data_IF_890303490267
#
_entry.id   IF_890303490267
#
_cell.length_a   1.000
_cell.length_b   1.000
_cell.length_c   1.000
_cell.angle_alpha   90.00
_cell.angle_beta   90.00
_cell.angle_gamma   90.00
#
_symmetry.space_group_name_H-M   'P 1'
#
loop_
_entity.id
_entity.type
_entity.pdbx_description
1 polymer ?
#
# COMPACT_ATOMS: atom_id res chain seq x y z
N UNK A 1 -14.81 -1.93 9.46
CA UNK A 1 -14.95 -1.08 8.49
C UNK A 1 -14.51 -1.66 7.21
N UNK A 2 -15.16 -2.34 6.44
CA UNK A 2 -14.48 -2.70 4.87
C UNK A 2 -13.71 -1.61 3.97
N UNK A 3 -12.72 -1.49 3.79
CA UNK A 3 -11.87 -0.41 3.58
C UNK A 3 -11.67 -0.71 1.64
N UNK A 4 -11.65 -2.43 1.33
CA UNK A 4 -11.21 -2.73 0.05
C UNK A 4 -12.11 -2.64 -0.99
N UNK A 5 -12.44 -3.00 -2.55
CA UNK A 5 -13.91 -3.02 -3.32
C UNK A 5 -13.10 -3.02 -4.50
N UNK A 6 -12.92 -4.25 -5.20
CA UNK A 6 -12.77 -4.90 -6.79
C UNK A 6 -14.18 -4.71 -7.47
N UNK A 7 -14.35 -4.34 -8.40
CA UNK A 7 -15.19 -5.21 -9.64
C UNK A 7 -14.36 -5.46 -11.16
N UNK A 8 -14.87 -6.94 -11.41
CA UNK A 8 -13.79 -7.83 -12.13
C UNK A 8 -13.84 -7.14 -13.76
N UNK A 9 -13.06 -7.21 -14.38
CA UNK A 9 -12.73 -6.24 -15.53
C UNK A 9 -13.83 -6.95 -16.44
N UNK A 10 -14.65 -8.06 -16.29
CA UNK A 10 -16.04 -8.21 -17.32
C UNK A 10 -17.17 -7.43 -16.51
N UNK A 11 -17.30 -6.88 -15.20
CA UNK A 11 -17.83 -5.99 -14.52
C UNK A 11 -19.58 -7.16 -14.00
N UNK A 12 -18.64 -8.16 -14.00
CA UNK A 12 -19.93 -8.82 -13.30
C UNK A 12 -19.60 -9.33 -12.15
N UNK A 13 -18.55 -9.17 -10.98
CA UNK A 13 -18.38 -9.68 -10.02
C UNK A 13 -17.68 -8.72 -9.01
N UNK A 14 -18.00 -8.17 -7.92
CA UNK A 14 -17.76 -7.45 -6.76
C UNK A 14 -17.28 -8.41 -5.93
N UNK A 15 -15.87 -8.19 -5.58
CA UNK A 15 -15.30 -8.27 -4.14
C UNK A 15 -14.90 -7.32 -3.26
N UNK A 16 -15.91 -7.31 -2.30
CA UNK A 16 -16.24 -6.48 -1.02
C UNK A 16 -15.10 -7.95 0.34
N UNK A 17 -13.96 -7.13 1.15
CA UNK A 17 -13.44 -8.05 1.84
C UNK A 17 -14.74 -7.30 2.89
N UNK A 18 -14.21 -8.67 4.24
CA UNK A 18 -14.18 -8.13 5.85
C UNK A 18 -12.98 -8.38 6.54
N UNK A 19 -13.28 -8.01 7.58
CA UNK A 19 -11.80 -8.45 8.38
C UNK A 19 -11.56 -9.94 8.86
N UNK A 20 -12.08 -10.71 8.14
CA UNK A 20 -12.34 -12.51 8.44
C UNK A 20 -12.09 -12.67 7.16
N UNK A 21 -12.71 -12.34 6.28
CA UNK A 21 -12.98 -13.21 4.71
C UNK A 21 -12.90 -12.44 3.45
N UNK A 22 -12.56 -12.98 2.07
CA UNK A 22 -13.18 -12.15 1.04
C UNK A 22 -14.33 -12.87 0.64
N UNK A 23 -15.30 -11.89 -0.27
CA UNK A 23 -16.48 -12.53 -0.86
C UNK A 23 -16.70 -11.99 -2.12
N UNK A 24 -17.07 -13.17 -2.95
CA UNK A 24 -17.89 -12.48 -4.48
C UNK A 24 -18.87 -12.38 -4.68
N UNK A 25 -19.15 -11.76 -4.87
CA UNK A 25 -21.03 -11.05 -5.16
C UNK A 25 -21.08 -11.55 -6.60
N UNK A 26 -22.13 -11.97 -7.20
CA UNK A 26 -22.64 -11.33 -8.78
C UNK A 26 -23.72 -10.26 -8.93
N UNK A 27 -22.58 -9.09 -9.68
CA UNK A 27 -23.07 -7.87 -9.88
C UNK A 27 -23.54 -7.88 -11.24
N UNK A 28 -24.68 -6.78 -11.40
CA UNK A 28 -25.60 -6.32 -12.84
C UNK A 28 -24.99 -4.98 -12.93
N UNK A 29 -23.92 -4.76 -13.72
CA UNK A 29 -23.98 -3.05 -13.79
C UNK A 29 -24.51 -2.76 -14.72
N UNK A 30 -25.28 -2.70 -15.52
CA UNK A 30 -26.70 -2.27 -16.30
C UNK A 30 -27.66 -1.74 -14.85
N UNK A 31 -28.10 -2.98 -14.20
CA UNK A 31 -28.66 -2.19 -13.13
C UNK A 31 -28.37 -1.50 -11.60
N UNK A 32 -26.66 -1.74 -11.50
CA UNK A 32 -26.32 -1.40 -10.67
C UNK A 32 -26.85 -2.20 -9.09
N UNK A 33 -26.99 -3.36 -9.47
CA UNK A 33 -27.22 -4.32 -7.92
C UNK A 33 -26.62 -5.50 -7.55
N UNK A 34 -26.26 -6.04 -6.75
CA UNK A 34 -25.94 -6.92 -6.61
C UNK A 34 -26.85 -8.35 -6.36
N UNK A 35 -26.41 -9.34 -6.79
CA UNK A 35 -27.42 -10.51 -6.34
C UNK A 35 -27.73 -10.60 -4.94
N UNK A 36 -28.91 -11.28 -4.19
CA UNK A 36 -28.84 -11.70 -2.54
C UNK A 36 -28.13 -12.74 -1.87
N UNK A 37 -26.86 -13.49 -2.22
CA UNK A 37 -26.26 -14.26 -2.28
C UNK A 37 -24.53 -13.89 -2.71
N UNK A 38 -23.62 -14.22 -1.44
CA UNK A 38 -21.97 -14.35 -1.88
C UNK A 38 -21.72 -15.59 -2.05
N UNK A 39 -20.19 -15.45 -2.66
CA UNK A 39 -19.80 -16.76 -2.32
C UNK A 39 -18.42 -16.18 -1.16
N UNK A 40 -17.67 -17.09 -0.65
CA UNK A 40 -16.61 -16.66 0.17
C UNK A 40 -15.38 -17.48 -0.49
N UNK A 41 -14.34 -16.58 -0.93
CA UNK A 41 -13.16 -16.62 -1.69
C UNK A 41 -12.09 -16.99 -1.19
N UNK A 42 -12.14 -16.18 -0.08
CA UNK A 42 -10.49 -16.24 0.82
C UNK A 42 -10.91 -16.52 2.56
N UNK A 43 -10.62 -17.02 3.00
CA UNK A 43 -10.35 -17.67 4.50
C UNK A 43 -9.16 -17.08 5.60
N UNK A 44 -9.36 -17.36 6.82
CA UNK A 44 -8.18 -17.05 7.55
C UNK A 44 -7.68 -15.58 7.78
N UNK A 45 -8.32 -14.55 7.61
CA UNK A 45 -7.69 -13.08 7.53
C UNK A 45 -7.81 -12.85 8.58
N UNK A 46 -8.51 -13.09 9.47
CA UNK A 46 -8.90 -12.58 10.87
C UNK A 46 -7.60 -12.16 11.79
N UNK A 47 -7.78 -10.62 12.35
CA UNK A 47 -6.49 -10.21 13.29
C UNK A 47 -7.75 -8.65 14.44
N UNK A 48 -6.77 -8.72 15.27
CA UNK A 48 -7.40 -8.04 16.01
C UNK A 48 -7.43 -6.06 15.96
N UNK A 49 -6.69 -5.61 14.78
CA UNK A 49 -6.58 -4.49 14.60
C UNK A 49 -6.66 -4.03 13.38
N UNK A 50 -5.27 -4.30 12.56
CA UNK A 50 -5.76 -4.05 10.87
C UNK A 50 -6.38 -4.63 9.92
N UNK A 51 -7.97 -4.76 9.98
CA UNK A 51 -8.45 -4.93 9.03
C UNK A 51 -8.88 -4.79 7.66
N UNK A 52 -8.23 -3.44 7.23
CA UNK A 52 -8.39 -2.77 5.67
C UNK A 52 -7.54 -4.16 5.15
N UNK A 53 -8.45 -4.94 4.23
CA UNK A 53 -7.85 -5.47 2.78
C UNK A 53 -8.42 -4.92 1.48
N UNK A 54 -7.27 -5.17 0.42
CA UNK A 54 -7.42 -4.92 -1.37
C UNK A 54 -6.86 -5.85 -1.93
N UNK A 55 -8.30 -6.20 -3.00
CA UNK A 55 -7.53 -7.66 -4.06
C UNK A 55 -6.49 -7.03 -4.58
N UNK A 56 -5.04 -7.93 -5.03
CA UNK A 56 -4.55 -8.67 -4.56
C UNK A 56 -4.50 -9.04 -2.91
N UNK A 57 -5.00 -9.51 -2.30
CA UNK A 57 -5.00 -9.81 -0.69
C UNK A 57 -4.14 -9.29 -0.14
N UNK A 58 -4.11 -7.78 0.25
CA UNK A 58 -2.93 -7.10 1.68
C UNK A 58 -3.38 -7.52 3.14
N UNK A 59 -2.77 -7.92 4.00
CA UNK A 59 -3.06 -8.16 5.31
C UNK A 59 -2.27 -6.98 6.18
N UNK A 60 -2.93 -6.21 6.96
CA UNK A 60 -1.65 -5.12 7.77
C UNK A 60 -1.29 -5.92 9.36
N UNK A 61 -0.23 -5.70 10.00
CA UNK A 61 0.11 -5.90 11.37
C UNK A 61 0.55 -5.03 12.11
N UNK A 62 -0.13 -5.26 13.24
CA UNK A 62 0.65 -4.65 14.56
C UNK A 62 1.74 -5.70 14.84
N UNK A 63 3.29 -5.01 15.14
CA UNK A 63 4.73 -5.00 15.99
C UNK A 63 4.31 -7.14 15.98
N UNK A 64 5.52 -7.51 15.77
CA UNK A 64 6.32 -8.69 15.91
C UNK A 64 5.36 -9.56 15.94
N UNK A 65 4.99 -10.37 15.24
CA UNK A 65 4.69 -12.12 14.80
C UNK A 65 4.76 -12.35 13.05
N UNK A 66 5.77 -13.50 12.51
CA UNK A 66 5.98 -13.94 11.89
C UNK A 66 4.74 -14.92 11.01
N UNK A 67 3.53 -14.94 11.56
CA UNK A 67 2.54 -15.79 11.27
C UNK A 67 1.33 -15.22 10.67
N UNK A 68 1.51 -14.75 9.48
CA UNK A 68 0.51 -14.72 8.45
C UNK A 68 -0.11 -13.11 8.28
N UNK A 69 0.23 -12.37 9.05
CA UNK A 69 0.45 -10.73 9.09
C UNK A 69 1.73 -9.87 7.86
N UNK A 70 1.04 -9.26 8.08
CA UNK A 70 2.13 -8.01 7.64
C UNK A 70 2.42 -8.09 5.89
N UNK A 71 1.50 -8.57 4.99
CA UNK A 71 2.22 -9.53 4.04
C UNK A 71 0.84 -9.26 2.75
N UNK A 72 1.31 -9.27 1.41
CA UNK A 72 -0.18 -9.92 0.07
C UNK A 72 0.36 -10.56 -0.40
N UNK A 73 -1.18 -11.29 -0.69
CA UNK A 73 -0.98 -12.70 -1.23
C UNK A 73 -2.09 -12.65 -2.44
N UNK A 74 -1.41 -13.18 -3.85
CA UNK A 74 -2.11 -13.30 -4.39
C UNK A 74 -3.08 -14.84 -4.96
N UNK A 75 -4.59 -14.88 -5.42
CA UNK A 75 -4.97 -15.54 -5.60
C UNK A 75 -6.11 -15.99 -6.82
N UNK A 76 -5.79 -17.00 -7.34
CA UNK A 76 -6.21 -17.36 -8.86
C UNK A 76 -7.79 -17.95 -8.67
N UNK A 77 -8.56 -16.48 -9.02
CA UNK A 77 -10.24 -16.78 -8.52
C UNK A 77 -10.47 -17.79 -9.61
N UNK A 78 -9.98 -17.09 -11.25
CA UNK A 78 -10.31 -18.58 -12.05
C UNK A 78 -10.47 -20.61 -11.69
N UNK A 79 -9.61 -20.62 -10.76
CA UNK A 79 -10.05 -21.98 -10.35
C UNK A 79 -10.74 -21.99 -9.30
N UNK A 80 -12.00 -21.02 -8.82
CA UNK A 80 -13.09 -21.30 -7.91
C UNK A 80 -13.89 -21.31 -8.81
N UNK A 81 -14.82 -22.28 -8.28
CA UNK A 81 -16.35 -22.77 -8.51
C UNK A 81 -17.43 -22.57 -7.44
N UNK A 82 -18.72 -22.73 -7.66
CA UNK A 82 -19.44 -22.49 -6.58
C UNK A 82 -19.42 -24.04 -5.51
N UNK A 83 -18.47 -24.88 -5.97
CA UNK A 83 -17.88 -26.16 -5.19
C UNK A 83 -16.53 -26.19 -4.81
N UNK A 84 -16.15 -25.46 -4.97
CA UNK A 84 -14.11 -25.10 -4.60
C UNK A 84 -14.81 -24.57 -3.29
N UNK A 85 -13.56 -25.02 -2.68
CA UNK A 85 -13.32 -24.66 -1.00
C UNK A 85 -12.24 -22.99 -1.10
N UNK A 86 -12.59 -22.12 -0.72
CA UNK A 86 -12.29 -20.85 -0.13
C UNK A 86 -10.59 -20.96 -0.30
N UNK A 87 -9.91 -20.02 -0.76
CA UNK A 87 -8.55 -20.27 -0.30
C UNK A 87 -8.13 -19.80 1.06
N UNK A 88 -7.08 -20.15 1.40
CA UNK A 88 -6.46 -20.36 3.31
C UNK A 88 -5.49 -18.90 3.08
N UNK A 89 -5.54 -18.05 3.72
CA UNK A 89 -4.77 -17.02 3.47
C UNK A 89 -3.49 -17.28 3.66
N UNK A 90 -3.05 -18.61 5.00
CA UNK A 90 -1.95 -18.52 5.10
C UNK A 90 -1.40 -19.74 4.54
N UNK A 91 -2.15 -20.65 3.61
CA UNK A 91 -1.94 -22.22 3.13
C UNK A 91 -1.82 -21.87 1.90
N UNK A 92 -2.65 -21.11 1.10
CA UNK A 92 -2.59 -20.80 -0.36
C UNK A 92 -2.30 -19.74 -1.12
N UNK A 93 -1.77 -19.79 -2.50
CA UNK A 93 -1.63 -18.45 -2.76
C UNK A 93 0.01 -18.15 -3.44
N UNK A 94 0.43 -17.72 -3.89
CA UNK A 94 1.83 -17.26 -4.20
C UNK A 94 2.17 -15.95 -3.19
N UNK A 95 2.82 -15.43 -2.39
CA UNK A 95 3.14 -14.60 -1.55
C UNK A 95 4.01 -13.75 -2.49
N UNK A 96 3.52 -12.39 -2.34
CA UNK A 96 4.09 -11.18 -3.46
C UNK A 96 4.75 -10.81 -2.33
N UNK A 97 4.65 -10.31 -1.34
CA UNK A 97 5.75 -9.48 -0.39
C UNK A 97 4.99 -9.93 0.93
N UNK A 98 6.24 -10.10 1.65
CA UNK A 98 5.90 -10.09 3.20
C UNK A 98 6.52 -8.97 4.11
N UNK A 99 6.14 -8.93 5.39
CA UNK A 99 7.01 -8.06 6.43
C UNK A 99 7.04 -6.24 5.72
N UNK A 100 5.65 -5.81 5.03
CA UNK A 100 4.84 -4.69 4.96
C UNK A 100 3.95 -4.26 6.16
N UNK A 101 4.68 -3.01 6.48
CA UNK A 101 3.59 -2.89 7.70
C UNK A 101 2.29 -2.71 7.73
N UNK A 102 1.98 -1.76 6.69
CA UNK A 102 0.52 -1.44 6.06
C UNK A 102 0.33 -0.97 4.46
N UNK A 103 0.62 -2.26 3.73
CA UNK A 103 0.17 -1.93 2.67
C UNK A 103 -1.35 -1.71 2.16
N UNK A 104 -1.49 -0.61 2.37
CA UNK A 104 -3.08 -0.27 2.15
C UNK A 104 -3.31 0.01 0.62
N UNK A 105 -2.74 0.91 -0.04
CA UNK A 105 -2.96 0.73 -1.51
C UNK A 105 -2.28 -0.29 -2.48
N UNK A 106 -2.80 -1.04 -2.97
CA UNK A 106 -2.33 -2.13 -3.89
C UNK A 106 -2.95 -1.80 -5.28
N UNK A 107 -2.17 -1.53 -6.36
CA UNK A 107 -2.44 -2.09 -7.71
C UNK A 107 -1.64 -2.40 -8.83
N UNK A 108 -2.15 -2.98 -9.65
CA UNK A 108 -1.25 -3.54 -10.97
C UNK A 108 -0.75 -2.19 -12.04
N UNK A 109 0.04 -1.73 -12.60
CA UNK A 109 0.18 -1.34 -13.95
C UNK A 109 -0.19 -2.07 -14.90
N UNK A 110 -0.79 -1.63 -16.12
CA UNK A 110 -1.68 -1.95 -16.69
C UNK A 110 -0.30 -2.51 -18.14
N UNK A 111 0.63 -2.19 -17.98
CA UNK A 111 1.10 -2.45 -19.19
C UNK A 111 2.34 -3.77 -18.83
N UNK A 112 2.90 -3.82 -18.43
CA UNK A 112 3.75 -4.94 -17.43
C UNK A 112 2.86 -5.99 -16.36
N UNK A 113 2.27 -5.39 -15.71
CA UNK A 113 1.69 -6.41 -14.98
C UNK A 113 2.16 -6.54 -13.65
N UNK A 114 3.13 -5.19 -13.21
CA UNK A 114 3.55 -5.34 -12.39
C UNK A 114 3.11 -4.48 -10.84
N UNK A 115 3.05 -5.27 -10.11
CA UNK A 115 2.19 -4.82 -8.58
C UNK A 115 3.05 -4.16 -8.16
N UNK A 116 2.50 -2.87 -7.42
CA UNK A 116 2.68 -1.28 -6.28
C UNK A 116 2.41 -1.93 -5.22
N UNK A 117 2.87 -1.22 -4.63
CA UNK A 117 1.81 -1.17 -2.93
C UNK A 117 2.42 0.26 -2.65
N UNK A 118 1.34 1.21 -2.27
CA UNK A 118 1.68 2.06 -1.04
C UNK A 118 1.18 1.71 0.86
N UNK A 119 2.43 1.79 1.52
CA UNK A 119 2.08 2.00 2.84
C UNK A 119 2.31 2.49 3.88
N UNK A 120 2.02 2.58 5.16
CA UNK A 120 2.09 3.15 6.52
C UNK A 120 3.28 2.76 6.92
N UNK A 121 4.03 3.26 7.41
CA UNK A 121 4.98 3.39 7.90
C UNK A 121 4.92 3.29 9.12
N UNK A 122 6.04 2.92 10.43
CA UNK A 122 5.86 3.31 11.82
C UNK A 122 5.46 4.48 12.49
N UNK A 123 4.64 4.41 13.56
CA UNK A 123 4.00 5.80 13.88
C UNK A 123 5.36 6.23 14.83
N UNK A 124 5.71 5.62 15.73
CA UNK A 124 7.21 5.82 16.75
C UNK A 124 8.18 5.17 16.34
N UNK A 125 9.57 5.48 15.76
CA UNK A 125 10.69 5.04 15.67
C UNK A 125 11.79 5.64 16.49
N UNK A 126 12.67 4.80 17.46
CA UNK A 126 13.91 5.19 17.54
C UNK A 126 15.26 4.88 16.76
N UNK A 127 16.10 5.52 16.99
CA UNK A 127 17.53 5.33 15.64
C UNK A 127 18.57 5.40 17.51
N UNK A 128 19.19 4.79 18.06
CA UNK A 128 19.93 4.40 19.09
C UNK A 128 19.50 5.02 20.43
N UNK A 129 18.56 4.76 20.27
CA UNK A 129 17.77 5.64 21.57
C UNK A 129 17.12 7.26 21.87
N UNK A 130 17.44 7.47 20.19
CA UNK A 130 16.88 8.77 19.98
C UNK A 130 15.74 8.54 19.09
N UNK A 131 14.69 9.36 19.89
CA UNK A 131 13.37 9.43 18.95
C UNK A 131 13.16 10.01 17.52
N UNK A 132 13.24 9.86 16.67
CA UNK A 132 13.72 10.46 15.45
C UNK A 132 11.94 10.58 14.32
N UNK A 133 11.06 10.41 15.41
CA UNK A 133 9.84 10.27 14.55
C UNK A 133 9.48 11.32 13.98
N UNK A 134 9.53 13.17 14.08
CA UNK A 134 9.47 14.03 13.85
C UNK A 134 9.88 14.33 12.51
N UNK A 135 11.17 13.49 12.11
CA UNK A 135 11.96 14.11 11.07
C UNK A 135 12.12 13.09 10.35
N UNK A 136 12.29 11.70 10.46
CA UNK A 136 12.34 10.01 9.70
C UNK A 136 10.78 9.28 9.77
N UNK A 137 9.93 9.21 9.18
CA UNK A 137 8.83 8.12 8.58
C UNK A 137 8.74 8.58 7.51
N UNK A 138 9.29 7.91 6.24
CA UNK A 138 8.87 7.80 5.07
C UNK A 138 7.91 6.78 4.76
N UNK A 139 6.70 7.56 4.61
CA UNK A 139 5.71 6.36 4.00
C UNK A 139 6.10 5.86 2.87
N UNK A 140 5.99 4.38 2.44
CA UNK A 140 6.90 3.67 1.18
C UNK A 140 6.31 3.38 0.53
N UNK A 141 6.20 3.58 -1.29
CA UNK A 141 5.73 2.69 -2.10
C UNK A 141 6.79 1.49 -2.18
N UNK A 142 6.24 0.37 -2.31
CA UNK A 142 7.04 -0.93 -2.14
C UNK A 142 6.27 -1.40 -3.68
N UNK A 143 7.42 -1.98 -4.58
CA UNK A 143 7.35 -2.88 -5.93
C UNK A 143 7.15 -4.05 -5.34
N UNK A 144 6.41 -4.71 -6.03
CA UNK A 144 5.68 -6.36 -5.77
C UNK A 144 5.99 -6.87 -6.89
N UNK A 145 6.28 -7.35 -7.83
CA UNK A 145 6.70 -8.54 -8.85
C UNK A 145 6.15 -8.38 -10.07
N UNK A 146 6.01 -9.26 -10.87
CA UNK A 146 5.11 -9.73 -11.95
C UNK A 146 3.69 -10.03 -11.33
N UNK A 147 2.83 -9.47 -12.08
CA UNK A 147 1.37 -10.79 -12.14
C UNK A 147 1.48 -11.41 -13.94
N UNK A 148 2.49 -11.61 -14.19
CA UNK A 148 2.43 -12.28 -15.74
C UNK A 148 3.36 -13.38 -15.49
N UNK A 149 2.71 -14.71 -14.71
CA UNK A 149 3.00 -15.60 -14.53
C UNK A 149 5.08 -15.77 -14.57
N UNK A 150 5.48 -14.94 -13.79
CA UNK A 150 6.92 -14.72 -14.09
C UNK A 150 7.04 -14.87 -12.05
N UNK A 151 7.78 -15.37 -11.50
CA UNK A 151 8.34 -15.44 -10.16
C UNK A 151 9.80 -14.06 -9.85
N UNK A 152 9.77 -13.54 -10.87
CA UNK A 152 10.70 -12.49 -10.79
C UNK A 152 10.78 -11.80 -9.91
N UNK A 153 11.45 -11.02 -8.53
CA UNK A 153 11.45 -10.12 -7.45
C UNK A 153 10.06 -10.96 -6.64
N UNK A 154 9.45 -11.74 -6.86
CA UNK A 154 8.31 -12.58 -5.62
C UNK A 154 8.47 -12.76 -4.24
N UNK A 155 8.10 -12.54 -3.25
CA UNK A 155 8.42 -12.94 -2.05
C UNK A 155 8.93 -12.44 -0.98
N UNK A 156 9.89 -11.60 -1.47
CA UNK A 156 10.81 -10.35 -0.66
C UNK A 156 9.96 -10.19 0.12
N UNK A 157 11.43 -9.47 1.22
CA UNK A 157 11.06 -8.97 2.82
C UNK A 157 11.17 -7.88 2.72
N UNK A 158 10.48 -6.78 3.13
CA UNK A 158 10.09 -5.37 3.01
C UNK A 158 10.62 -4.65 3.91
N UNK A 159 11.72 -5.32 5.10
CA UNK A 159 12.30 -4.78 6.26
C UNK A 159 11.31 -4.92 7.59
N UNK A 160 10.14 -4.46 7.47
CA UNK A 160 9.53 -4.85 9.17
C UNK A 160 10.19 -6.00 9.82
N UNK A 161 9.56 -6.06 11.33
CA UNK A 161 9.51 -4.93 11.80
C UNK A 161 11.27 -4.27 12.07
N UNK A 162 12.01 -4.61 11.66
CA UNK A 162 13.75 -4.31 11.65
C UNK A 162 14.23 -3.65 10.91
N UNK A 163 14.12 -3.51 9.88
CA UNK A 163 14.55 -2.30 9.31
C UNK A 163 13.15 -1.77 8.13
N UNK A 164 13.62 -0.17 7.88
CA UNK A 164 12.35 0.56 7.74
C UNK A 164 12.92 1.55 6.73
N UNK A 165 12.29 2.13 5.76
CA UNK A 165 12.84 2.98 4.47
C UNK A 165 13.15 4.39 5.50
N UNK A 166 14.65 5.58 4.96
CA UNK A 166 14.81 6.26 5.26
C UNK A 166 14.40 7.24 4.77
N UNK A 167 13.52 8.67 4.79
CA UNK A 167 13.09 9.60 3.86
C UNK A 167 14.29 10.81 4.33
N UNK A 168 14.96 10.95 5.31
CA UNK A 168 15.90 12.18 5.65
C UNK A 168 16.82 11.80 6.20
N UNK A 169 17.94 11.99 5.59
CA UNK A 169 19.71 11.74 6.13
C UNK A 169 19.97 12.32 7.42
N UNK A 170 20.04 13.53 7.54
CA UNK A 170 20.32 14.42 8.75
C UNK A 170 20.36 14.11 9.92
N UNK A 171 19.46 12.70 9.92
CA UNK A 171 18.65 12.88 11.59
C UNK A 171 19.65 10.87 11.46
N UNK A 172 19.90 10.46 10.73
CA UNK A 172 20.46 9.27 10.96
C UNK A 172 22.16 9.97 10.73
N UNK A 173 23.16 9.61 11.65
CA UNK A 173 24.41 10.23 11.34
C UNK A 173 25.46 9.23 10.90
N UNK A 174 25.31 8.71 9.61
CA UNK A 174 25.54 7.64 8.59
C UNK A 174 25.91 8.12 7.01
N UNK A 175 27.28 7.93 6.87
CA UNK A 175 27.48 8.53 5.29
C UNK A 175 27.34 7.67 4.57
N UNK A 176 26.71 6.44 4.92
CA UNK A 176 26.25 5.30 4.19
C UNK A 176 24.74 5.35 3.41
N UNK A 177 23.96 6.07 4.49
CA UNK A 177 22.24 5.70 4.07
C UNK A 177 21.83 7.52 3.58
N UNK A 178 21.56 6.94 2.62
CA UNK A 178 20.55 7.78 1.20
C UNK A 178 19.07 7.64 1.39
N UNK A 179 18.27 8.59 1.28
CA UNK A 179 16.94 8.24 0.98
C UNK A 179 16.54 7.03 0.48
N UNK A 180 15.15 6.38 0.60
CA UNK A 180 15.37 4.99 0.52
C UNK A 180 16.28 3.89 0.84
N UNK A 181 17.49 4.26 1.52
CA UNK A 181 17.98 3.20 2.18
C UNK A 181 17.26 2.87 3.49
N UNK A 182 17.24 0.89 3.84
CA UNK A 182 17.36 0.71 5.21
C UNK A 182 17.98 1.14 5.53
N UNK A 183 17.53 1.61 6.93
CA UNK A 183 18.38 1.29 8.31
C UNK A 183 17.51 0.66 9.25
N UNK A 184 18.12 0.12 10.56
CA UNK A 184 17.58 -0.22 11.99
C UNK A 184 17.08 1.06 12.64
N UNK A 185 16.54 0.62 14.01
CA UNK A 185 16.25 1.58 14.80
C UNK A 185 17.77 1.24 16.24
N UNK A 186 17.79 -0.01 16.15
CA UNK A 186 19.35 -0.65 17.15
C UNK A 186 20.05 -1.32 16.38
N UNK A 187 21.43 -0.77 16.78
CA UNK A 187 22.27 -1.82 16.17
C UNK A 187 23.03 -3.02 16.48
N UNK A 188 22.92 -4.12 16.23
CA UNK A 188 23.79 -5.11 16.77
C UNK A 188 24.47 -6.12 15.73
N UNK A 189 25.26 -7.26 16.52
CA UNK A 189 25.93 -8.15 15.46
C UNK A 189 25.31 -8.72 14.72
N UNK A 190 23.30 -8.58 14.58
CA UNK A 190 23.02 -9.50 14.05
C UNK A 190 22.06 -9.00 12.88
N UNK A 191 21.49 -7.79 13.78
CA UNK A 191 20.86 -6.76 12.88
C UNK A 191 21.59 -5.45 13.22
N UNK A 192 21.34 -5.00 12.23
CA UNK A 192 22.68 -3.64 11.48
C UNK A 192 22.31 -2.75 9.77
N UNK A 193 22.98 -2.22 9.67
CA UNK A 193 22.20 -1.39 8.75
C UNK A 193 22.48 -2.36 7.29
N UNK A 194 23.60 -3.10 7.32
CA UNK A 194 24.52 -3.60 6.28
C UNK A 194 24.10 -5.09 6.02
N UNK A 195 23.05 -5.44 7.28
CA UNK A 195 22.33 -6.56 7.11
C UNK A 195 20.57 -6.23 6.50
N UNK A 196 20.42 -4.85 7.10
CA UNK A 196 19.44 -4.59 6.54
C UNK A 196 19.27 -4.06 4.79
N UNK A 197 20.69 -3.74 4.39
CA UNK A 197 20.64 -3.36 2.96
C UNK A 197 20.64 -4.71 2.01
N UNK A 198 21.65 -5.65 2.83
CA UNK A 198 21.74 -6.82 2.45
C UNK A 198 20.63 -8.09 2.39
N UNK A 199 19.82 -8.34 2.87
CA UNK A 199 18.64 -9.03 2.90
C UNK A 199 17.24 -8.96 3.14
N UNK A 200 16.96 -7.39 2.95
CA UNK A 200 15.79 -6.77 2.64
C UNK A 200 15.59 -6.23 1.40
N UNK A 201 14.37 -6.10 0.46
CA UNK A 201 14.26 -5.30 -0.70
C UNK A 201 13.88 -4.01 -0.27
N UNK A 202 14.82 -2.74 -0.73
CA UNK A 202 14.32 -1.28 0.01
C UNK A 202 12.87 -1.21 -0.96
N UNK A 203 12.32 0.07 -0.65
CA UNK A 203 10.79 0.49 -1.53
C UNK A 203 11.81 1.15 -3.04
N UNK A 204 10.80 0.83 -3.62
CA UNK A 204 11.54 2.01 -5.14
C UNK A 204 11.20 3.42 -4.87
N UNK A 205 10.53 3.58 -3.93
CA UNK A 205 10.35 5.22 -3.47
C UNK A 205 9.77 5.47 -2.49
N UNK A 206 10.71 6.60 -1.39
CA UNK A 206 10.41 6.50 -0.13
C UNK A 206 9.37 8.14 -0.86
N UNK A 207 8.15 7.76 -0.23
CA UNK A 207 7.37 8.99 -0.19
C UNK A 207 7.19 9.86 1.15
N UNK A 208 6.92 11.35 1.19
CA UNK A 208 6.84 12.04 1.67
C UNK A 208 6.36 11.35 3.62
N UNK A 209 7.00 12.79 4.38
CA UNK A 209 6.53 12.53 5.94
C UNK A 209 5.35 12.35 6.29
N UNK A 210 4.39 11.22 6.76
CA UNK A 210 3.46 10.80 7.34
C UNK A 210 1.71 11.56 6.76
N UNK A 211 2.19 11.29 5.51
CA UNK A 211 1.47 11.45 4.30
C UNK A 211 0.05 10.20 4.51
N UNK A 212 0.43 9.14 5.44
CA UNK A 212 -0.74 8.03 5.61
C UNK A 212 -1.07 8.02 3.68
N UNK A 213 -0.40 7.20 2.66
CA UNK A 213 -0.72 6.64 1.57
C UNK A 213 -1.70 5.59 1.36
N UNK A 214 -3.02 5.55 1.31
CA UNK A 214 -4.43 4.62 1.21
C UNK A 214 -4.67 3.94 -0.19
N UNK A 215 -4.30 4.87 -1.39
CA UNK A 215 -4.91 3.79 -2.36
C UNK A 215 -3.69 4.57 -3.32
N UNK A 216 -3.67 3.76 -4.65
CA UNK A 216 -2.59 4.14 -5.69
C UNK A 216 -3.71 3.52 -7.19
N UNK A 217 -3.86 4.44 -8.24
CA UNK A 217 -4.42 3.84 -9.28
C UNK A 217 -3.33 4.70 -10.69
N UNK A 218 -3.39 3.86 -11.95
CA UNK A 218 -2.35 3.74 -12.72
C UNK A 218 -3.61 4.45 -13.77
N UNK A 219 -3.00 5.17 -14.62
CA UNK A 219 -3.77 5.89 -15.78
C UNK A 219 -3.29 4.24 -17.15
N UNK A 220 -4.25 4.13 -18.18
CA UNK A 220 -4.46 3.15 -18.59
C UNK A 220 -3.01 2.59 -19.49
N UNK A 221 -2.61 4.10 -20.02
CA UNK A 221 -1.03 4.01 -20.83
C UNK A 221 0.19 3.83 -19.98
N UNK A 222 -0.07 3.51 -18.49
CA UNK A 222 0.89 3.62 -17.44
C UNK A 222 1.74 4.35 -17.56
N UNK A 223 1.61 5.97 -17.89
CA UNK A 223 2.57 6.94 -17.75
C UNK A 223 2.35 8.12 -16.69
N UNK A 224 1.44 7.46 -15.84
CA UNK A 224 1.28 8.11 -14.75
C UNK A 224 0.20 7.02 -13.64
N UNK A 225 1.13 7.42 -12.18
CA UNK A 225 0.36 6.26 -11.06
C UNK A 225 -0.60 8.22 -10.16
N UNK A 226 -1.16 7.55 -9.47
CA UNK A 226 -2.01 8.88 -8.42
C UNK A 226 -1.88 8.18 -7.36
N UNK A 227 -1.95 8.53 -6.45
CA UNK A 227 -1.52 8.32 -4.86
C UNK A 227 -2.38 9.01 -4.08
N UNK A 228 -3.59 8.38 -2.92
CA UNK A 228 -3.65 9.54 -2.01
C UNK A 228 -3.12 9.48 -0.55
N UNK A 229 -2.98 10.52 -0.26
CA UNK A 229 -2.53 11.49 1.04
C UNK A 229 -3.06 11.51 1.79
N UNK A 230 -3.70 10.98 2.93
CA UNK A 230 -4.69 10.89 3.58
C UNK A 230 -4.42 12.12 4.80
N UNK A 231 -3.52 12.59 5.19
CA UNK A 231 -2.45 12.71 5.62
C UNK A 231 -3.22 12.35 7.25
N UNK A 232 -1.82 12.02 8.30
CA UNK A 232 -1.84 11.83 9.31
C UNK A 232 -2.88 12.60 10.68
N UNK A 233 -3.37 11.58 11.21
CA UNK A 233 -3.60 12.30 12.48
C UNK A 233 -3.25 12.67 13.85
N UNK A 234 -3.13 13.68 14.60
CA UNK A 234 -2.43 14.18 15.81
C UNK A 234 -1.04 14.96 15.48
N UNK A 235 -0.64 15.53 15.30
CA UNK A 235 0.83 16.37 15.13
C UNK A 235 1.07 17.45 14.92
N UNK A 236 1.93 18.35 15.18
CA UNK A 236 2.05 19.62 15.74
C UNK A 236 2.25 20.07 14.13
N UNK A 237 2.86 19.35 13.22
CA UNK A 237 2.99 19.71 11.63
C UNK A 237 2.32 19.49 11.07
N UNK A 238 1.36 20.66 10.05
CA UNK A 238 0.26 20.15 9.12
C UNK A 238 0.57 19.35 7.52
N UNK A 239 0.12 18.50 7.55
CA UNK A 239 0.39 17.10 6.73
C UNK A 239 -0.89 17.57 5.75
N UNK A 240 -0.06 17.18 4.48
CA UNK A 240 -0.92 17.56 3.29
C UNK A 240 -1.69 16.32 3.38
N UNK A 241 -2.57 16.51 3.00
CA UNK A 241 -4.25 15.83 2.51
C UNK A 241 -4.74 16.09 0.86
N UNK A 242 -4.20 15.34 0.30
CA UNK A 242 -3.97 15.25 -1.14
C UNK A 242 -3.88 13.85 -1.84
N UNK A 243 -3.91 14.01 -3.09
CA UNK A 243 -3.33 13.25 -4.57
C UNK A 243 -2.42 14.13 -5.00
N UNK A 244 -1.46 13.11 -5.23
CA UNK A 244 0.09 13.28 -6.05
C UNK A 244 0.53 12.47 -7.11
N UNK A 245 0.72 12.64 -8.14
CA UNK A 245 1.12 11.90 -9.44
C UNK A 245 2.75 11.65 -9.38
N UNK A 246 3.11 10.05 -10.19
CA UNK A 246 4.24 9.69 -9.72
C UNK A 246 4.47 9.31 -11.62
N UNK A 247 5.28 10.01 -12.34
CA UNK A 247 5.87 9.70 -13.62
C UNK A 247 6.05 8.22 -13.85
N UNK A 248 5.74 7.41 -14.48
CA UNK A 248 6.15 6.11 -15.33
C UNK A 248 6.58 6.47 -16.29
N UNK A 249 7.96 5.08 -16.63
CA UNK A 249 8.24 5.45 -17.91
C UNK A 249 8.64 3.70 -18.40
N UNK A 250 8.98 3.28 -19.10
CA UNK A 250 9.24 1.68 -19.42
C UNK A 250 8.99 1.02 -18.67
N UNK A 251 7.43 0.97 -17.74
CA UNK A 251 6.79 0.19 -16.79
C UNK A 251 7.53 0.12 -15.68
N UNK A 252 8.07 1.07 -15.19
CA UNK A 252 9.16 1.34 -13.91
C UNK A 252 8.35 2.71 -13.42
N UNK A 253 8.98 3.10 -12.73
CA UNK A 253 8.70 4.92 -12.00
C UNK A 253 9.60 5.30 -12.46
N UNK A 254 9.67 6.87 -12.54
CA UNK A 254 10.39 7.00 -13.27
C UNK A 254 11.83 7.87 -12.34
N UNK A 255 11.34 7.84 -11.11
CA UNK A 255 11.47 8.84 -10.62
C UNK A 255 12.85 7.49 -9.89
N UNK A 256 14.06 8.89 -9.56
CA UNK A 256 15.59 7.78 -8.65
C UNK A 256 15.08 7.35 -7.13
N UNK A 257 15.44 6.46 -6.94
CA UNK A 257 15.21 5.69 -5.77
C UNK A 257 15.41 6.53 -4.85
N UNK A 258 16.27 7.82 -4.43
CA UNK A 258 16.72 8.35 -3.67
C UNK A 258 16.05 9.85 -3.80
N UNK A 259 15.19 9.77 -4.28
CA UNK A 259 13.71 11.25 -4.72
C UNK A 259 13.44 11.43 -3.19
N UNK A 260 13.12 12.96 -3.47
CA UNK A 260 12.32 13.37 -1.81
C UNK A 260 11.26 14.49 -2.62
N UNK A 261 11.04 14.42 -4.23
CA UNK A 261 10.31 15.46 -4.95
C UNK A 261 9.68 15.12 -6.13
N UNK A 262 9.34 13.75 -6.25
CA UNK A 262 9.12 13.41 -7.48
C UNK A 262 7.66 13.28 -7.16
N UNK A 263 6.87 13.17 -6.24
CA UNK A 263 5.39 13.38 -5.88
C UNK A 263 4.94 14.85 -6.67
N UNK A 264 4.25 14.83 -7.46
CA UNK A 264 3.82 16.32 -8.12
C UNK A 264 2.15 16.34 -7.19
N UNK A 265 2.07 17.33 -7.33
CA UNK A 265 0.59 17.91 -6.78
C UNK A 265 -0.27 17.30 -7.56
N UNK A 266 -1.03 16.84 -7.67
CA UNK A 266 -2.55 16.81 -8.31
C UNK A 266 -3.72 17.49 -7.81
N UNK A 267 -3.64 17.18 -6.97
CA UNK A 267 -5.22 17.61 -6.39
C UNK A 267 -4.92 17.85 -4.73
N UNK A 268 -4.93 19.34 -4.23
CA UNK A 268 -4.72 19.19 -2.96
C UNK A 268 -5.15 20.76 -2.11
N UNK A 269 -5.56 20.20 -0.94
CA UNK A 269 -6.06 21.58 -0.11
C UNK A 269 -5.53 23.08 -0.11
N UNK A 270 -6.10 24.13 -0.05
CA UNK A 270 -5.89 25.50 -0.31
C UNK A 270 -5.09 25.93 0.69
N UNK A 271 -5.26 25.66 1.79
CA UNK A 271 -4.37 25.87 3.19
C UNK A 271 -4.70 24.66 4.28
N UNK A 272 -3.75 24.09 4.15
CA UNK A 272 -3.06 22.96 4.96
C UNK A 272 -2.88 23.12 6.36
N UNK A 273 -2.74 24.33 6.84
CA UNK A 273 -2.68 24.27 8.24
C UNK A 273 -3.75 24.22 8.84
N UNK A 274 -5.19 23.74 8.23
CA UNK A 274 -6.50 23.42 8.98
C UNK A 274 -6.89 22.14 8.72
N UNK A 275 -5.85 21.54 8.51
CA UNK A 275 -5.73 19.74 8.51
C UNK A 275 -5.60 19.62 9.45
N UNK A 276 -6.33 18.06 10.11
CA UNK A 276 -7.32 17.59 9.20
C UNK A 276 -8.65 17.61 8.99
N UNK A 277 -9.11 18.69 10.23
CA UNK A 277 -9.88 19.10 10.80
C UNK A 277 -11.31 19.67 9.40
N UNK A 278 -10.73 20.42 8.83
CA UNK A 278 -11.40 21.40 7.90
C UNK A 278 -10.74 21.12 6.61
N UNK A 279 -10.32 19.86 6.29
CA UNK A 279 -9.54 19.36 4.82
C UNK A 279 -10.53 18.47 4.42
N UNK A 280 -10.73 17.93 2.78
CA UNK A 280 -10.87 16.19 2.50
C UNK A 280 -9.57 15.81 3.02
N UNK A 281 -10.38 14.70 3.01
CA UNK A 281 -9.16 13.65 3.25
C UNK A 281 -9.07 12.48 2.08
N UNK A 282 -8.34 12.46 1.31
CA UNK A 282 -8.73 11.14 0.34
C UNK A 282 -8.65 10.07 0.73
N UNK A 283 -9.00 9.26 0.21
CA UNK A 283 -8.74 7.37 0.54
C UNK A 283 -8.87 6.92 -0.07
N UNK A 284 -9.95 6.41 -1.34
CA UNK A 284 -10.16 5.61 -2.52
C UNK A 284 -9.45 6.58 -4.00
N UNK A 285 -9.36 5.49 -4.93
CA UNK A 285 -9.16 6.74 -6.25
C UNK A 285 -10.10 5.64 -7.13
N UNK A 286 -10.60 5.84 -8.08
CA UNK A 286 -11.04 5.29 -9.31
C UNK A 286 -11.11 6.11 -10.79
N UNK A 287 -10.34 5.03 -11.45
CA UNK A 287 -10.29 6.24 -12.78
C UNK A 287 -11.47 5.52 -14.00
N UNK A 288 -12.10 6.32 -14.55
CA UNK A 288 -13.27 5.50 -15.60
C UNK A 288 -12.77 5.86 -16.86
N UNK A 289 -13.53 5.49 -17.76
CA UNK A 289 -13.15 5.03 -19.28
C UNK A 289 -12.62 5.92 -20.08
N UNK A 290 -12.95 7.39 -19.63
CA UNK A 290 -12.63 8.69 -19.91
C UNK A 290 -11.54 9.14 -19.58
N UNK A 291 -10.72 8.57 -18.69
CA UNK A 291 -9.34 9.36 -18.28
C UNK A 291 -9.65 9.63 -16.58
N UNK A 292 -11.16 10.25 -16.33
CA UNK A 292 -11.49 11.27 -15.16
C UNK A 292 -10.99 10.04 -13.98
N UNK A 293 -10.25 10.74 -12.74
CA UNK A 293 -10.27 10.20 -11.35
C UNK A 293 -11.07 10.84 -10.82
N UNK A 294 -11.68 9.79 -9.99
CA UNK A 294 -12.51 9.98 -9.02
C UNK A 294 -12.19 9.58 -7.79
N UNK A 295 -12.11 10.56 -6.51
CA UNK A 295 -11.48 11.01 -5.28
C UNK A 295 -12.29 10.99 -3.66
N UNK A 296 -12.48 9.66 -3.44
CA UNK A 296 -13.61 9.47 -2.54
C UNK A 296 -12.36 10.13 -1.15
N UNK A 297 -13.23 10.90 -0.40
CA UNK A 297 -12.84 11.51 0.87
C UNK A 297 -13.45 11.10 2.15
N UNK A 298 -12.78 10.59 3.19
CA UNK A 298 -13.31 10.44 4.62
C UNK A 298 -13.91 11.23 5.40
N UNK A 299 -13.50 12.19 5.38
CA UNK A 299 -13.52 13.48 6.46
C UNK A 299 -15.17 14.00 6.16
N UNK A 300 -15.47 13.73 4.97
CA UNK A 300 -16.69 14.75 4.40
C UNK A 300 -17.73 13.91 4.11
N UNK A 301 -17.83 12.59 3.36
CA UNK A 301 -18.55 11.56 3.19
C UNK A 301 -18.94 11.92 1.75
N UNK A 302 -17.91 12.44 1.04
CA UNK A 302 -18.07 13.25 -0.51
C UNK A 302 -17.33 12.21 -1.40
N UNK A 303 -18.10 11.85 -2.46
CA UNK A 303 -17.13 11.31 -3.65
C UNK A 303 -16.98 12.29 -4.62
#
# INVERSE_FOLDING_TARGET
>A
MNHGTTLSDDCKNLYPPSSEADYAWDYDAGAGTVRNSNTTIVIGMSNDDHTTQILPVSKGARNLDHHGHSQIQAFVLANLNSTSEPYNFNAAGPLLGWVLQKPVGVSGEPVTGLVYSVGNSVIEIERNAFVIQEYNLGEGSNYHCFLNASTENQGGNYGYPLCYALSITIIVKSAKLKAGSHFTSSQNATVNDDSCASERVPPRLTLELHVTPLDIVFLPNATKAYITYHGNWGREIPVECQVVALDFKDGSLDAAADSLTDAQYSFANRDTSVCPESCFRPFGLALDAAGHIWVASHSSGVL
#
